data_IF_444628853983
#
_entry.id   IF_444628853983
#
_cell.length_a   1.000
_cell.length_b   1.000
_cell.length_c   1.000
_cell.angle_alpha   90.00
_cell.angle_beta   90.00
_cell.angle_gamma   90.00
#
_symmetry.space_group_name_H-M   'P 1'
#
loop_
_entity.id
_entity.type
_entity.pdbx_description
1 polymer ?
#
# COMPACT_ATOMS: atom_id res chain seq x y z
N UNK A 1 54.94 6.60 -13.51
CA UNK A 1 53.62 5.84 -13.14
C UNK A 1 53.66 4.53 -14.24
N UNK A 2 54.30 3.39 -14.32
CA UNK A 2 55.09 2.27 -15.60
C UNK A 2 53.44 1.36 -15.63
N UNK A 3 53.23 1.36 -17.09
CA UNK A 3 52.08 0.54 -17.65
C UNK A 3 51.73 -0.57 -17.04
N UNK A 4 52.44 -1.11 -16.63
CA UNK A 4 52.71 -2.66 -15.80
C UNK A 4 51.85 -2.24 -14.51
N UNK A 5 51.65 -1.59 -13.88
CA UNK A 5 51.20 -0.81 -12.65
C UNK A 5 49.39 -0.89 -13.26
N UNK A 6 49.31 -0.21 -14.03
CA UNK A 6 48.39 -0.16 -14.75
C UNK A 6 47.32 -0.68 -14.52
N UNK A 7 47.67 -2.07 -15.67
CA UNK A 7 47.58 -3.31 -15.63
C UNK A 7 46.98 -4.42 -15.09
N UNK A 8 48.16 -4.42 -13.59
CA UNK A 8 48.02 -5.00 -12.52
C UNK A 8 46.68 -4.49 -12.05
N UNK A 9 46.78 -3.17 -11.26
CA UNK A 9 45.57 -2.84 -11.03
C UNK A 9 44.10 -2.51 -11.60
N UNK A 10 43.98 -2.70 -13.41
CA UNK A 10 43.04 -2.90 -13.72
C UNK A 10 42.69 -4.28 -13.57
N UNK A 11 43.63 -5.39 -13.85
CA UNK A 11 42.97 -6.76 -13.04
C UNK A 11 43.06 -7.50 -12.04
N UNK A 12 43.38 -5.99 -11.13
CA UNK A 12 42.80 -6.62 -9.42
C UNK A 12 41.33 -5.96 -8.92
N UNK A 13 40.73 -5.26 -10.01
CA UNK A 13 39.89 -4.48 -9.94
C UNK A 13 38.35 -5.61 -10.50
N UNK A 14 38.50 -5.89 -11.78
CA UNK A 14 38.33 -7.57 -12.69
C UNK A 14 37.93 -8.44 -11.50
N UNK A 15 39.23 -8.75 -11.08
CA UNK A 15 38.81 -9.62 -10.29
C UNK A 15 38.01 -9.88 -9.37
N UNK A 16 38.29 -8.69 -8.27
CA UNK A 16 37.66 -7.96 -7.34
C UNK A 16 35.66 -8.31 -7.72
N UNK A 17 35.87 -7.82 -9.05
CA UNK A 17 34.15 -7.29 -9.31
C UNK A 17 33.70 -8.78 -9.67
N UNK A 18 34.29 -9.70 -10.66
CA UNK A 18 34.29 -10.97 -10.33
C UNK A 18 33.86 -11.66 -9.10
N UNK A 19 34.31 -11.46 -8.03
CA UNK A 19 34.27 -11.75 -6.51
C UNK A 19 33.33 -11.74 -5.96
N UNK A 20 33.15 -10.12 -6.26
CA UNK A 20 31.37 -9.65 -5.98
C UNK A 20 30.36 -9.80 -6.06
N UNK A 21 30.29 -9.88 -7.81
CA UNK A 21 28.84 -10.83 -8.57
C UNK A 21 28.72 -12.06 -8.04
N UNK A 22 29.89 -12.91 -7.82
CA UNK A 22 29.48 -14.64 -7.57
C UNK A 22 29.05 -14.67 -6.15
N UNK A 23 29.61 -13.28 -5.22
CA UNK A 23 28.82 -13.26 -3.80
C UNK A 23 27.80 -12.73 -3.88
N UNK A 24 27.14 -11.95 -4.68
CA UNK A 24 25.59 -10.87 -4.78
C UNK A 24 24.95 -12.16 -5.09
N UNK A 25 25.08 -12.69 -5.96
CA UNK A 25 24.70 -13.96 -6.61
C UNK A 25 24.25 -14.90 -5.96
N UNK A 26 25.25 -15.32 -5.14
CA UNK A 26 24.97 -16.48 -3.88
C UNK A 26 23.78 -16.10 -2.48
N UNK A 27 23.83 -14.69 -2.14
CA UNK A 27 22.88 -13.84 -1.44
C UNK A 27 21.85 -13.95 -2.08
N UNK A 28 21.85 -13.38 -3.68
CA UNK A 28 20.34 -13.19 -4.10
C UNK A 28 19.56 -14.45 -4.13
N UNK A 29 20.39 -15.79 -4.48
CA UNK A 29 20.11 -17.10 -4.54
C UNK A 29 19.61 -17.52 -3.24
N UNK A 30 20.37 -17.26 -1.91
CA UNK A 30 20.31 -17.95 -0.74
C UNK A 30 18.67 -16.79 -0.43
N UNK A 31 18.70 -15.90 -0.56
CA UNK A 31 17.14 -14.50 -0.32
C UNK A 31 16.05 -15.65 -1.42
N UNK A 32 16.08 -16.27 -2.31
CA UNK A 32 15.02 -16.51 -3.27
C UNK A 32 14.82 -18.25 -2.75
N UNK A 33 15.99 -18.70 -2.35
CA UNK A 33 15.43 -19.82 -2.01
C UNK A 33 14.61 -19.65 -0.62
N UNK A 34 14.96 -18.85 -0.01
CA UNK A 34 14.33 -18.44 1.28
C UNK A 34 12.85 -18.04 0.97
N UNK A 35 12.77 -17.61 -0.14
CA UNK A 35 11.19 -17.02 -0.51
C UNK A 35 10.49 -18.49 -1.29
N UNK A 36 11.31 -18.92 -1.99
CA UNK A 36 10.04 -19.97 -2.64
C UNK A 36 9.94 -21.46 -1.15
N UNK A 37 10.65 -21.54 -0.32
CA UNK A 37 10.11 -22.73 0.87
C UNK A 37 8.73 -21.59 1.29
N UNK A 38 8.36 -20.73 0.91
CA UNK A 38 7.03 -20.32 0.92
C UNK A 38 5.93 -21.13 -0.32
N UNK A 39 4.87 -22.17 0.69
CA UNK A 39 4.36 -23.25 -0.14
C UNK A 39 3.57 -22.34 -1.12
N UNK A 40 3.72 -22.86 -2.33
CA UNK A 40 3.10 -22.32 -3.95
C UNK A 40 1.40 -22.30 -4.19
N UNK A 41 0.76 -23.33 -3.05
CA UNK A 41 -1.02 -23.05 -2.63
C UNK A 41 -0.86 -22.57 -1.94
N UNK A 42 -2.03 -21.51 -2.39
CA UNK A 42 -3.09 -20.81 -1.51
C UNK A 42 -3.41 -21.20 -0.74
N UNK A 43 -3.20 -21.24 0.72
CA UNK A 43 -4.14 -21.77 1.97
C UNK A 43 -5.36 -21.73 2.05
N UNK A 44 -5.83 -22.81 1.40
CA UNK A 44 -7.50 -22.90 1.73
C UNK A 44 -7.47 -23.64 3.20
N UNK A 45 -7.39 -22.57 3.97
CA UNK A 45 -7.24 -22.78 5.36
C UNK A 45 -6.30 -21.25 6.26
N UNK A 46 -6.65 -20.42 6.66
CA UNK A 46 -6.46 -19.73 7.52
C UNK A 46 -4.80 -19.17 7.52
N UNK A 47 -4.62 -18.08 7.69
CA UNK A 47 -3.37 -17.63 7.69
C UNK A 47 -3.28 -17.79 9.42
N UNK A 48 -2.39 -18.76 10.18
CA UNK A 48 -2.31 -19.38 11.14
C UNK A 48 -2.16 -18.04 12.34
N UNK A 49 -0.82 -16.97 11.95
CA UNK A 49 -1.00 -16.18 12.68
C UNK A 49 -1.69 -15.71 13.40
N UNK A 50 -1.70 -15.06 14.84
CA UNK A 50 -3.13 -14.89 15.50
C UNK A 50 -2.85 -13.37 15.36
N UNK A 51 -4.02 -12.45 15.77
CA UNK A 51 -4.49 -11.19 15.19
C UNK A 51 -3.16 -10.21 16.44
N UNK A 52 -2.82 -10.86 17.37
CA UNK A 52 -1.59 -10.00 17.64
C UNK A 52 -0.01 -10.46 17.05
N UNK A 53 0.29 -11.45 16.34
CA UNK A 53 1.37 -11.55 15.64
C UNK A 53 1.25 -10.41 14.20
N UNK A 54 -0.09 -10.99 13.43
CA UNK A 54 -0.22 -9.68 12.57
C UNK A 54 -0.18 -8.26 12.82
N UNK A 55 -0.44 -7.67 13.96
CA UNK A 55 -0.72 -6.80 14.17
C UNK A 55 0.62 -5.57 14.10
N UNK A 56 1.07 -7.27 15.28
CA UNK A 56 2.98 -6.48 15.27
C UNK A 56 3.60 -6.67 13.64
N UNK A 57 3.34 -7.26 12.87
CA UNK A 57 4.25 -7.36 11.43
C UNK A 57 3.57 -6.12 11.13
N UNK A 58 2.00 -5.67 11.11
CA UNK A 58 1.69 -4.60 10.54
C UNK A 58 2.46 -3.40 11.37
N UNK A 59 2.61 -3.41 12.26
CA UNK A 59 3.32 -2.41 13.07
C UNK A 59 4.80 -1.64 12.83
N UNK A 60 5.80 -3.06 12.45
CA UNK A 60 6.56 -2.93 12.24
C UNK A 60 7.16 -2.82 10.54
N UNK A 61 5.96 -3.44 9.65
CA UNK A 61 6.07 -2.52 8.09
C UNK A 61 5.45 -0.92 8.29
N UNK A 62 4.35 -0.86 8.66
CA UNK A 62 4.38 1.21 9.03
C UNK A 62 5.18 1.77 9.43
N UNK A 63 6.50 1.60 10.56
CA UNK A 63 7.18 2.27 11.35
C UNK A 63 8.28 2.47 10.31
N UNK A 64 8.43 2.09 9.17
CA UNK A 64 9.29 2.08 7.96
C UNK A 64 9.23 3.09 6.93
N UNK A 65 7.47 4.01 7.30
CA UNK A 65 7.18 5.01 6.62
C UNK A 65 6.33 6.57 7.96
N UNK A 66 6.17 5.38 8.62
CA UNK A 66 5.28 6.18 9.04
C UNK A 66 6.03 6.24 10.86
N UNK A 67 4.92 7.84 11.58
CA UNK A 67 5.33 7.52 13.34
C UNK A 67 4.14 7.76 13.75
N UNK A 68 4.33 6.79 14.85
CA UNK A 68 2.98 6.56 15.75
C UNK A 68 3.35 6.04 17.05
N UNK A 69 2.78 6.34 18.13
CA UNK A 69 2.92 5.52 19.35
C UNK A 69 2.20 3.87 19.71
N UNK A 70 1.22 3.63 18.41
CA UNK A 70 0.29 2.42 18.74
C UNK A 70 0.05 1.85 17.27
N UNK A 71 -0.15 0.84 16.93
CA UNK A 71 -1.02 0.41 15.52
C UNK A 71 -2.09 1.58 14.81
N UNK A 72 -2.80 1.97 16.05
CA UNK A 72 -4.07 2.48 15.23
C UNK A 72 -3.35 3.85 15.24
N UNK A 73 -2.68 4.82 16.16
CA UNK A 73 -1.75 6.50 15.08
C UNK A 73 -1.08 6.06 13.93
N UNK A 74 -0.41 4.67 14.15
CA UNK A 74 0.19 4.70 12.48
C UNK A 74 -0.18 3.89 11.07
N UNK A 75 -1.46 2.98 11.60
CA UNK A 75 -2.76 3.02 10.28
C UNK A 75 -3.45 3.91 10.71
N UNK A 76 -3.77 5.30 10.93
CA UNK A 76 -4.40 6.30 11.00
C UNK A 76 -3.51 7.36 10.12
N UNK A 77 -2.35 7.27 10.48
CA UNK A 77 -1.04 7.90 9.19
C UNK A 77 -1.43 7.59 8.08
N UNK A 78 -0.65 5.96 7.71
CA UNK A 78 -1.21 5.63 6.58
C UNK A 78 -2.41 5.77 5.52
N UNK A 79 -3.54 5.41 6.51
CA UNK A 79 -4.72 5.83 5.53
C UNK A 79 -5.21 6.89 5.25
N UNK A 80 -4.31 8.37 6.15
CA UNK A 80 -4.85 9.43 5.68
C UNK A 80 -3.29 9.29 4.03
N UNK A 81 -2.62 9.31 4.26
CA UNK A 81 -1.78 8.98 2.26
C UNK A 81 -2.39 7.97 1.48
N UNK A 82 -3.14 7.31 1.68
CA UNK A 82 -3.60 7.10 0.86
C UNK A 82 -4.92 7.19 0.40
N UNK A 83 -5.72 7.45 1.56
CA UNK A 83 -7.10 9.12 0.96
C UNK A 83 -6.22 10.46 0.26
N UNK A 84 -5.28 10.49 0.69
CA UNK A 84 -4.86 11.52 0.06
C UNK A 84 -4.36 11.18 -1.20
N UNK A 85 -3.67 10.31 -1.66
CA UNK A 85 -3.58 9.82 -3.44
C UNK A 85 -4.75 9.38 -4.18
N UNK A 86 -5.87 8.40 -3.43
CA UNK A 86 -6.93 8.40 -4.11
C UNK A 86 -7.55 9.83 -4.22
N UNK A 87 -7.70 11.08 -3.36
CA UNK A 87 -8.24 12.32 -4.02
C UNK A 87 -7.59 13.09 -4.82
N UNK A 88 -6.25 12.88 -5.01
CA UNK A 88 -5.42 13.22 -6.23
C UNK A 88 -5.90 12.87 -7.60
N UNK A 89 -5.70 11.41 -7.39
CA UNK A 89 -6.70 10.45 -8.47
C UNK A 89 -7.54 10.82 -9.39
N UNK A 90 -8.82 11.21 -8.39
CA UNK A 90 -10.22 11.32 -8.21
C UNK A 90 -10.34 12.46 -8.73
N UNK A 91 -9.38 13.68 -8.23
CA UNK A 91 -9.11 15.14 -8.82
C UNK A 91 -9.48 15.58 -10.04
N UNK A 92 -7.80 14.39 -10.36
CA UNK A 92 -7.31 14.29 -11.61
C UNK A 92 -8.24 13.63 -12.60
N UNK A 93 -9.48 12.44 -12.11
CA UNK A 93 -10.02 12.01 -13.21
C UNK A 93 -11.30 12.73 -13.34
N UNK A 94 -11.70 13.45 -12.38
CA UNK A 94 -12.98 14.13 -12.72
C UNK A 94 -13.02 15.68 -13.25
N UNK A 95 -11.23 16.24 -13.22
CA UNK A 95 -11.00 17.61 -13.18
C UNK A 95 -10.94 18.70 -12.43
N UNK A 96 -11.20 18.20 -11.08
CA UNK A 96 -11.47 18.97 -10.05
C UNK A 96 -12.86 19.11 -9.68
N UNK A 97 -14.30 18.32 -10.27
CA UNK A 97 -15.66 18.50 -10.12
C UNK A 97 -15.71 17.36 -8.82
N UNK A 98 -15.40 17.39 -7.94
CA UNK A 98 -15.19 16.82 -6.57
C UNK A 98 -16.83 16.66 -5.88
N UNK A 99 -17.29 18.22 -5.94
CA UNK A 99 -18.37 18.60 -4.97
C UNK A 99 -19.75 18.41 -5.94
N UNK A 100 -20.79 18.56 -5.27
CA UNK A 100 -21.70 18.84 -6.10
C UNK A 100 -22.37 20.63 -5.51
N UNK A 101 -23.32 20.77 -6.25
CA UNK A 101 -23.63 22.31 -5.80
C UNK A 101 -23.97 23.13 -4.33
N UNK A 102 -24.24 22.16 -3.94
CA UNK A 102 -24.80 22.92 -2.77
C UNK A 102 -23.69 22.58 -1.48
N UNK A 103 -22.46 21.20 -1.98
CA UNK A 103 -21.69 21.21 -1.11
C UNK A 103 -20.19 22.61 -1.85
N UNK A 104 -20.26 22.89 -2.61
CA UNK A 104 -19.41 24.24 -3.69
C UNK A 104 -20.31 25.00 -2.63
N UNK A 105 -21.30 25.54 -2.82
CA UNK A 105 -21.70 27.04 -1.26
C UNK A 105 -21.96 26.72 -0.43
N UNK A 106 -21.33 25.55 0.38
CA UNK A 106 -21.19 25.21 1.74
C UNK A 106 -19.72 25.35 2.09
N UNK A 107 -18.86 25.64 1.21
CA UNK A 107 -17.37 25.65 1.40
C UNK A 107 -16.82 24.41 2.47
N UNK A 108 -17.58 23.03 1.67
CA UNK A 108 -17.50 22.29 1.93
C UNK A 108 -16.02 21.50 1.50
N UNK A 109 -14.92 21.23 2.84
CA UNK A 109 -13.65 20.67 1.83
C UNK A 109 -13.53 19.44 1.08
N UNK A 110 -13.48 19.34 -0.10
CA UNK A 110 -13.01 18.13 -0.89
C UNK A 110 -12.54 17.01 -0.31
N UNK A 111 -11.58 17.34 0.16
CA UNK A 111 -10.71 15.95 0.72
C UNK A 111 -11.33 15.23 2.19
N UNK A 112 -11.95 16.07 2.81
CA UNK A 112 -12.74 15.41 3.85
C UNK A 112 -13.95 14.55 3.23
N UNK A 113 -14.23 14.44 2.00
CA UNK A 113 -14.98 13.54 1.38
C UNK A 113 -14.41 11.91 1.98
N UNK A 114 -12.85 12.07 1.85
CA UNK A 114 -12.49 11.24 1.66
C UNK A 114 -12.03 9.81 2.86
N UNK A 115 -11.75 10.68 3.90
CA UNK A 115 -11.49 9.76 5.55
C UNK A 115 -12.88 10.11 6.34
N UNK A 116 -13.86 10.56 5.84
CA UNK A 116 -15.47 10.84 6.43
C UNK A 116 -16.32 9.36 6.23
N UNK A 117 -17.92 9.66 7.15
CA UNK A 117 -18.62 8.56 7.14
C UNK A 117 -19.56 8.82 5.49
N UNK A 118 -19.35 7.85 5.27
CA UNK A 118 -19.87 7.19 3.62
C UNK A 118 -21.82 8.26 3.55
N UNK A 119 -22.16 8.32 4.55
CA UNK A 119 -23.23 9.22 4.53
C UNK A 119 -23.26 10.46 3.94
N UNK A 120 -22.59 10.93 4.48
CA UNK A 120 -21.59 12.60 4.45
C UNK A 120 -21.49 12.70 3.26
N UNK A 121 -20.23 11.68 2.57
CA UNK A 121 -19.57 11.08 1.25
C UNK A 121 -20.58 11.69 0.27
N UNK A 122 -21.15 10.57 0.55
CA UNK A 122 -22.15 10.40 -1.14
C UNK A 122 -23.27 11.35 -0.99
N UNK A 123 -23.57 12.55 0.32
CA UNK A 123 -24.45 13.80 0.33
C UNK A 123 -23.70 14.73 -0.26
N UNK A 124 -22.64 14.89 -0.34
CA UNK A 124 -21.94 16.33 -0.69
C UNK A 124 -20.68 15.62 -2.62
N UNK A 125 -20.63 14.22 -2.32
CA UNK A 125 -19.97 14.54 -3.72
C UNK A 125 -21.29 14.86 -4.69
N UNK A 126 -20.39 14.96 -6.13
CA UNK A 126 -20.52 15.11 -7.07
C UNK A 126 -20.88 14.03 -7.58
N UNK A 127 -21.66 14.17 -9.20
CA UNK A 127 -21.85 12.44 -9.80
C UNK A 127 -20.52 12.25 -10.28
N UNK A 128 -19.60 13.15 -10.87
CA UNK A 128 -18.27 12.30 -11.27
C UNK A 128 -17.56 11.85 -10.47
N UNK A 129 -17.92 12.14 -8.77
CA UNK A 129 -16.60 11.44 -7.98
C UNK A 129 -17.60 10.22 -7.40
N UNK A 130 -18.98 10.29 -7.32
CA UNK A 130 -19.40 8.92 -7.58
C UNK A 130 -19.80 7.67 -8.39
N UNK A 131 -19.06 8.78 -9.60
CA UNK A 131 -19.52 7.15 -10.67
C UNK A 131 -17.31 6.96 -10.45
N UNK A 132 -16.76 7.61 -9.99
CA UNK A 132 -14.93 7.24 -9.92
C UNK A 132 -15.03 6.17 -8.94
N UNK A 133 -15.60 6.67 -7.59
CA UNK A 133 -16.07 5.41 -6.61
C UNK A 133 -16.67 4.27 -6.94
N UNK A 134 -17.52 4.04 -8.14
CA UNK A 134 -17.82 2.79 -8.30
C UNK A 134 -17.66 1.90 -8.61
N UNK A 135 -16.05 2.72 -9.93
CA UNK A 135 -15.32 2.24 -10.32
C UNK A 135 -13.96 1.92 -9.88
N UNK A 136 -13.72 2.44 -8.36
CA UNK A 136 -12.45 2.21 -8.08
C UNK A 136 -12.78 2.13 -5.96
N UNK A 137 -13.93 1.93 -6.00
CA UNK A 137 -14.00 2.23 -5.17
C UNK A 137 -13.73 3.45 -3.46
N UNK A 138 -14.31 3.19 -2.54
CA UNK A 138 -14.20 4.65 -1.66
C UNK A 138 -13.21 3.51 -0.40
N UNK A 139 -11.97 3.92 -0.19
CA UNK A 139 -11.92 3.15 1.24
C UNK A 139 -12.04 3.69 2.71
N UNK A 140 -12.57 2.53 3.50
CA UNK A 140 -12.91 3.16 5.01
C UNK A 140 -11.48 2.83 5.58
N UNK A 141 -11.37 4.09 6.93
CA UNK A 141 -10.45 3.35 7.80
C UNK A 141 -10.58 2.09 8.60
N UNK A 142 -11.81 1.37 8.77
CA UNK A 142 -12.16 0.17 8.91
C UNK A 142 -11.60 -0.96 7.97
N UNK A 143 -11.99 -0.59 6.61
CA UNK A 143 -11.33 -1.68 5.71
C UNK A 143 -9.77 -1.45 5.59
N UNK A 144 -9.02 -0.39 5.46
CA UNK A 144 -8.01 -0.12 5.67
C UNK A 144 -6.74 -1.05 6.74
N UNK A 145 -7.74 -0.44 7.83
CA UNK A 145 -7.08 -1.70 9.05
C UNK A 145 -7.34 -3.14 8.78
N UNK A 146 -8.13 -3.50 8.39
CA UNK A 146 -8.74 -5.29 8.04
C UNK A 146 -7.52 -5.81 6.87
N UNK A 147 -7.05 -4.62 6.02
CA UNK A 147 -5.86 -4.77 5.05
C UNK A 147 -4.60 -4.76 5.25
N UNK A 148 -4.12 -3.86 6.27
CA UNK A 148 -3.07 -4.07 7.20
C UNK A 148 -2.87 -5.89 7.60
N UNK A 149 -3.92 -6.03 8.62
CA UNK A 149 -4.36 -7.33 9.11
C UNK A 149 -3.88 -8.30 8.36
N UNK A 150 -4.17 -8.22 7.16
CA UNK A 150 -3.96 -9.45 6.58
C UNK A 150 -5.68 -9.87 6.38
N UNK A 151 -6.52 -9.54 6.68
CA UNK A 151 -8.16 -9.21 5.98
C UNK A 151 -8.70 -8.71 5.20
N UNK A 152 -7.66 -8.37 4.55
CA UNK A 152 -8.48 -7.71 3.43
C UNK A 152 -8.22 -8.63 1.71
N UNK A 153 -7.94 -9.76 1.93
CA UNK A 153 -8.38 -10.51 0.61
C UNK A 153 -9.69 -11.25 1.06
N UNK A 154 -10.25 -10.82 2.34
CA UNK A 154 -11.71 -11.32 2.55
C UNK A 154 -12.69 -10.46 2.63
N UNK A 155 -12.13 -9.06 2.92
CA UNK A 155 -13.03 -7.76 2.56
C UNK A 155 -13.15 -7.53 1.52
N UNK A 156 -12.30 -7.45 0.61
CA UNK A 156 -12.89 -7.26 -1.03
C UNK A 156 -13.71 -8.26 -2.12
N UNK A 157 -13.70 -9.73 -1.12
CA UNK A 157 -14.61 -10.58 -1.35
C UNK A 157 -15.85 -10.47 -0.70
N UNK A 158 -16.27 -9.91 0.23
CA UNK A 158 -17.46 -9.53 0.44
C UNK A 158 -17.75 -8.18 0.52
N UNK A 159 -17.27 -7.75 -0.02
CA UNK A 159 -17.74 -6.05 -1.28
C UNK A 159 -18.62 -6.75 -2.62
N UNK A 160 -18.21 -7.87 -2.94
CA UNK A 160 -18.77 -8.56 -4.14
C UNK A 160 -20.00 -9.23 -4.19
N UNK A 161 -19.78 -9.75 -2.84
CA UNK A 161 -21.01 -10.73 -2.51
C UNK A 161 -21.87 -9.81 -2.11
N UNK A 162 -22.07 -8.89 -1.37
CA UNK A 162 -23.18 -8.12 -0.92
C UNK A 162 -23.60 -6.99 -1.90
N UNK A 163 -22.77 -7.11 -3.49
CA UNK A 163 -23.85 -6.12 -4.45
C UNK A 163 -24.24 -7.27 -5.00
N UNK A 164 -24.37 -7.97 -4.69
CA UNK A 164 -25.10 -9.30 -6.04
C UNK A 164 -26.62 -9.97 -5.07
N UNK A 165 -26.82 -8.89 -4.15
CA UNK A 165 -28.02 -9.51 -3.45
C UNK A 165 -29.40 -8.01 -3.56
#
# INVERSE_FOLDING_TARGET
>A
MNADTAALADALRDELRAALEIHLEAIVAAALARIEDKPDDPPTGYDDRTDEQRREDAIQWLRLTFTGRSFEALARASYTERATADYLDAENATHGHLLNPAARARGIDPNSLFTGPQTRAHKWASPELMQWWTEHGRLTFEEHCAELLGYGQTAHTLRTLRALR
#
